data_IF_047576595186
#
_entry.id   IF_047576595186
#
_cell.length_a   1.000
_cell.length_b   1.000
_cell.length_c   1.000
_cell.angle_alpha   90.00
_cell.angle_beta   90.00
_cell.angle_gamma   90.00
#
_symmetry.space_group_name_H-M   'P 1'
#
loop_
_entity.id
_entity.type
_entity.pdbx_description
1 polymer ?
#
# COMPACT_ATOMS: atom_id res chain seq x y z
N UNK A 1 5.15 2.38 -6.60
CA UNK A 1 6.40 2.51 -7.12
C UNK A 1 6.26 2.28 -8.11
N UNK A 2 7.14 3.00 -9.62
CA UNK A 2 6.63 3.77 -11.43
C UNK A 2 7.77 2.81 -12.19
N UNK A 3 6.72 2.79 -13.28
CA UNK A 3 7.36 1.93 -14.64
C UNK A 3 8.18 3.06 -15.51
N UNK A 4 8.55 2.40 -16.26
CA UNK A 4 9.62 3.06 -16.91
C UNK A 4 9.81 4.54 -17.49
N UNK A 5 8.46 4.75 -17.48
CA UNK A 5 8.49 6.32 -18.08
C UNK A 5 7.84 6.82 -16.67
N UNK A 6 9.22 7.21 -15.45
CA UNK A 6 8.26 7.51 -14.36
C UNK A 6 7.83 8.58 -14.10
N UNK A 7 8.19 9.64 -14.99
CA UNK A 7 7.49 10.68 -14.55
C UNK A 7 6.15 10.57 -14.89
N UNK A 8 5.91 10.00 -16.39
CA UNK A 8 4.35 9.98 -16.64
C UNK A 8 3.55 9.03 -15.82
N UNK A 9 3.95 7.87 -15.39
CA UNK A 9 3.61 7.18 -14.54
C UNK A 9 2.97 7.89 -13.31
N UNK A 10 4.03 8.60 -12.58
CA UNK A 10 3.55 9.16 -11.52
C UNK A 10 2.52 10.27 -11.77
N UNK A 11 2.64 11.01 -12.48
CA UNK A 11 1.35 11.75 -12.84
C UNK A 11 -0.07 10.66 -13.10
N UNK A 12 -0.10 10.32 -13.82
CA UNK A 12 -1.59 9.15 -13.89
C UNK A 12 -1.52 8.28 -12.64
N UNK A 13 -0.89 7.63 -11.99
CA UNK A 13 -1.29 7.55 -10.26
C UNK A 13 -1.36 9.16 -9.48
N UNK A 14 -0.94 9.76 -9.57
CA UNK A 14 -1.86 10.99 -9.00
C UNK A 14 -3.00 11.56 -8.97
N UNK A 15 -3.65 11.40 -10.55
CA UNK A 15 -4.61 11.59 -11.08
C UNK A 15 -5.71 10.84 -10.71
N UNK A 16 -5.16 9.40 -10.34
CA UNK A 16 -6.08 8.12 -10.06
C UNK A 16 -5.93 7.68 -8.49
N UNK A 17 -5.29 8.18 -7.93
CA UNK A 17 -5.26 8.18 -6.46
C UNK A 17 -5.46 9.16 -5.47
N UNK A 18 -6.82 8.88 -4.85
CA UNK A 18 -7.25 10.01 -3.95
C UNK A 18 -6.21 10.63 -2.72
N UNK A 19 -5.42 9.60 -1.80
CA UNK A 19 -4.58 10.05 -1.38
C UNK A 19 -3.03 10.19 -1.65
N UNK A 20 -2.26 10.31 -1.21
CA UNK A 20 -1.14 10.38 -1.26
C UNK A 20 -0.47 8.85 -0.81
N UNK A 21 0.27 8.16 -1.54
CA UNK A 21 0.49 6.96 -1.19
C UNK A 21 1.61 6.90 0.24
N UNK A 22 1.27 7.85 0.61
CA UNK A 22 2.18 8.00 2.10
C UNK A 22 3.70 7.27 2.05
N UNK A 23 3.79 6.15 3.00
CA UNK A 23 5.46 5.86 3.08
C UNK A 23 5.00 4.30 1.99
N UNK A 24 4.44 3.87 1.76
CA UNK A 24 3.69 3.05 0.56
C UNK A 24 4.43 3.37 -1.30
N UNK A 25 5.25 2.61 -1.67
CA UNK A 25 6.33 2.87 -2.33
C UNK A 25 7.80 3.70 -1.87
N UNK A 26 7.87 4.38 -1.00
CA UNK A 26 8.77 4.87 -0.36
C UNK A 26 10.11 4.28 0.12
N UNK A 27 11.00 4.72 0.41
CA UNK A 27 11.94 3.97 0.97
C UNK A 27 12.28 4.13 2.39
N UNK A 28 12.81 2.82 2.75
CA UNK A 28 13.20 2.60 4.49
C UNK A 28 14.50 2.34 4.09
N UNK A 29 15.22 3.03 5.73
CA UNK A 29 16.25 2.89 4.92
C UNK A 29 17.46 3.28 7.07
N UNK A 30 18.63 2.99 6.72
CA UNK A 30 19.39 3.64 7.80
C UNK A 30 20.80 4.20 6.97
N UNK A 31 21.20 5.06 7.87
CA UNK A 31 22.58 5.69 7.63
C UNK A 31 23.37 6.41 8.30
N UNK A 32 24.65 5.50 8.27
CA UNK A 32 25.40 5.90 9.74
C UNK A 32 26.15 6.97 8.98
N UNK A 33 27.07 7.56 10.35
CA UNK A 33 27.86 8.60 9.85
C UNK A 33 29.18 7.84 9.51
N UNK A 34 29.48 6.79 9.46
CA UNK A 34 30.44 6.13 8.87
C UNK A 34 30.12 6.37 7.28
N UNK A 35 29.63 6.65 6.85
CA UNK A 35 29.17 7.07 5.85
C UNK A 35 28.46 5.58 4.76
N UNK A 36 27.92 4.60 5.42
CA UNK A 36 27.45 3.66 5.18
C UNK A 36 26.01 3.58 5.18
N UNK A 37 25.03 2.49 4.40
CA UNK A 37 23.54 2.96 4.36
C UNK A 37 22.81 1.56 3.56
N UNK A 38 21.95 1.02 3.83
CA UNK A 38 21.09 0.35 2.96
C UNK A 38 19.22 0.48 2.80
N UNK A 39 18.82 0.92 2.10
CA UNK A 39 17.79 0.95 1.02
C UNK A 39 16.73 0.34 0.52
N UNK A 40 16.07 -0.14 1.44
CA UNK A 40 14.66 -1.26 1.48
C UNK A 40 13.60 0.18 0.32
N UNK A 41 13.11 -1.06 -0.39
CA UNK A 41 11.75 -0.21 -0.98
C UNK A 41 10.56 -0.98 0.32
N UNK A 42 9.36 0.38 0.29
CA UNK A 42 8.76 0.04 1.26
C UNK A 42 7.45 -0.76 0.20
N UNK A 43 7.44 -2.52 0.34
CA UNK A 43 6.60 -3.03 0.09
C UNK A 43 5.92 -4.12 0.54
N UNK A 44 5.11 -4.76 1.03
CA UNK A 44 4.38 -6.04 1.36
C UNK A 44 4.27 -5.27 3.17
N UNK A 45 4.12 -4.09 3.79
CA UNK A 45 4.30 -3.64 4.89
C UNK A 45 2.61 -2.56 5.32
N UNK A 46 2.72 -2.98 6.80
CA UNK A 46 1.47 -2.38 7.53
C UNK A 46 2.07 -1.05 8.15
N UNK A 47 1.25 0.39 7.76
CA UNK A 47 1.26 1.26 9.46
C UNK A 47 0.36 1.50 9.91
N UNK A 48 0.41 1.86 11.38
CA UNK A 48 -0.54 2.54 11.93
C UNK A 48 -0.18 4.21 12.14
N UNK A 49 -1.44 4.83 11.92
CA UNK A 49 -1.34 6.01 12.37
C UNK A 49 -1.80 6.75 13.54
N UNK A 50 -1.14 7.59 13.98
CA UNK A 50 -1.97 8.56 15.31
C UNK A 50 -2.85 9.19 14.72
N UNK A 51 -3.76 9.20 14.34
CA UNK A 51 -5.02 9.32 13.56
C UNK A 51 -6.00 8.80 12.56
N UNK A 52 -7.08 9.26 12.46
CA UNK A 52 -8.03 8.52 11.20
C UNK A 52 -7.14 9.09 9.98
N UNK A 53 -7.02 8.08 9.21
CA UNK A 53 -6.71 8.13 7.49
C UNK A 53 -8.34 8.39 6.91
N UNK A 54 -8.46 9.45 6.05
CA UNK A 54 -9.66 9.47 5.28
C UNK A 54 -8.45 9.23 4.09
N UNK A 55 -9.55 8.46 2.89
CA UNK A 55 -9.54 8.85 1.76
C UNK A 55 -11.03 8.58 1.43
N UNK A 56 -10.84 9.65 0.17
CA UNK A 56 -12.52 9.74 -0.66
C UNK A 56 -13.21 8.53 -0.75
N UNK A 57 -12.75 7.59 -0.34
CA UNK A 57 -13.70 6.20 -0.91
C UNK A 57 -14.06 5.74 1.01
N UNK A 58 -13.28 5.74 1.91
CA UNK A 58 -13.22 5.62 3.14
C UNK A 58 -15.14 5.83 4.09
N UNK A 59 -15.91 4.77 3.35
CA UNK A 59 -17.50 5.05 3.76
C UNK A 59 -18.29 5.44 5.31
N UNK A 60 -16.94 5.00 5.82
CA UNK A 60 -17.14 4.97 7.64
C UNK A 60 -16.82 5.87 8.21
N UNK A 61 -17.52 6.66 8.74
CA UNK A 61 -17.13 8.30 9.83
C UNK A 61 -16.06 7.33 11.08
N UNK A 62 -15.02 7.52 11.35
CA UNK A 62 -14.20 7.18 12.60
C UNK A 62 -15.02 6.62 13.53
N UNK A 63 -14.67 5.71 14.13
CA UNK A 63 -15.47 5.65 15.70
C UNK A 63 -15.45 6.13 16.63
N UNK A 64 -15.95 6.77 17.51
CA UNK A 64 -16.70 7.62 18.37
C UNK A 64 -15.50 7.45 19.45
N UNK A 65 -14.61 6.87 19.41
CA UNK A 65 -13.92 6.67 20.41
C UNK A 65 -12.34 6.90 19.98
N UNK A 66 -11.41 7.50 20.64
CA UNK A 66 -10.18 8.03 20.60
C UNK A 66 -8.72 6.84 20.36
N UNK A 67 -10.25 5.57 20.50
CA UNK A 67 -8.67 4.00 20.96
C UNK A 67 -8.81 3.43 19.63
N UNK A 68 -9.50 3.93 18.61
CA UNK A 68 -9.28 3.07 17.18
C UNK A 68 -7.87 2.91 16.48
N UNK A 69 -7.26 2.15 16.92
CA UNK A 69 -6.10 1.94 16.12
C UNK A 69 -6.40 1.47 14.55
N UNK A 70 -5.97 2.51 13.66
CA UNK A 70 -6.18 1.94 12.01
C UNK A 70 -4.93 1.25 11.75
N UNK A 71 -5.01 1.05 11.18
CA UNK A 71 -3.83 0.46 10.15
C UNK A 71 -4.01 0.30 8.48
N UNK A 72 -3.10 0.71 7.83
CA UNK A 72 -3.00 1.33 6.55
C UNK A 72 -1.91 -0.19 5.91
N UNK A 73 -2.34 -0.87 4.59
CA UNK A 73 -1.67 -1.82 4.02
C UNK A 73 -2.03 -1.64 2.74
N UNK A 74 -1.00 -1.05 1.98
CA UNK A 74 -0.57 -0.47 0.55
C UNK A 74 -0.43 -1.62 -0.07
N UNK A 75 -1.12 -1.93 -1.10
CA UNK A 75 -0.93 -2.94 -2.17
C UNK A 75 -0.97 -2.57 -3.57
N UNK A 76 -0.63 -3.37 -4.43
CA UNK A 76 -0.23 -2.36 -5.99
C UNK A 76 0.08 -3.86 -7.10
N UNK A 77 -0.35 -3.45 -8.40
CA UNK A 77 0.39 -4.15 -9.56
C UNK A 77 0.86 -3.05 -10.18
N UNK A 78 1.48 -4.33 -11.46
CA UNK A 78 2.37 -3.51 -12.69
C UNK A 78 1.21 -3.48 -13.45
N UNK A 79 1.04 -2.57 -14.40
CA UNK A 79 0.05 -2.78 -15.23
C UNK A 79 0.55 -2.66 -16.98
N UNK A 80 0.61 -3.21 -17.19
CA UNK A 80 0.56 -3.28 -19.07
C UNK A 80 -0.81 -3.26 -19.64
N UNK A 81 0.52 -3.39 -21.39
CA UNK A 81 -0.73 -3.35 -22.35
C UNK A 81 -1.53 -4.48 -22.65
N UNK A 82 -0.61 -5.73 -21.95
CA UNK A 82 -1.61 -6.78 -22.09
C UNK A 82 -2.46 -7.37 -20.69
N UNK A 83 -2.10 -6.82 -20.01
CA UNK A 83 -2.88 -6.83 -18.29
C UNK A 83 -4.54 -7.09 -18.40
N UNK A 84 -4.95 -8.12 -17.81
CA UNK A 84 -6.28 -8.49 -17.80
C UNK A 84 -6.63 -7.79 -16.64
N UNK A 85 -7.77 -6.60 -16.41
CA UNK A 85 -8.27 -6.18 -15.48
C UNK A 85 -8.58 -6.85 -14.12
N UNK A 86 -9.05 -8.04 -14.30
CA UNK A 86 -9.57 -9.02 -13.05
C UNK A 86 -8.53 -9.77 -12.39
N UNK A 87 -7.42 -10.09 -13.59
CA UNK A 87 -6.34 -10.79 -12.77
C UNK A 87 -4.99 -9.68 -12.31
N UNK A 88 -5.45 -8.59 -12.92
CA UNK A 88 -4.49 -7.42 -11.59
C UNK A 88 -4.70 -6.98 -10.68
N UNK A 89 -6.60 -7.39 -10.28
CA UNK A 89 -7.03 -7.36 -8.96
C UNK A 89 -6.50 -8.34 -8.22
N UNK A 90 -7.02 -9.91 -8.87
CA UNK A 90 -6.82 -10.66 -7.80
C UNK A 90 -5.41 -10.71 -7.51
N UNK A 91 -4.30 -10.31 -8.20
CA UNK A 91 -2.71 -10.25 -7.89
C UNK A 91 -2.73 -9.47 -6.88
N UNK A 92 -3.41 -8.34 -6.61
CA UNK A 92 -3.24 -7.17 -5.61
C UNK A 92 -4.03 -8.09 -4.23
N UNK A 93 -4.76 -8.34 -4.54
CA UNK A 93 -5.79 -9.04 -3.00
C UNK A 93 -4.42 -10.41 -2.60
N UNK A 94 -4.02 -11.02 -3.36
CA UNK A 94 -3.11 -11.87 -2.94
C UNK A 94 -1.58 -11.56 -2.32
N UNK A 95 -1.51 -10.44 -2.70
CA UNK A 95 -0.33 -9.68 -1.80
C UNK A 95 -0.55 -8.96 -0.54
N UNK A 96 -1.63 -8.56 -1.03
CA UNK A 96 -2.57 -7.60 0.51
C UNK A 96 -2.67 -9.04 1.49
N UNK A 97 -3.44 -9.92 1.10
CA UNK A 97 -3.07 -11.24 1.77
C UNK A 97 -2.49 -11.87 2.82
N UNK A 98 -1.43 -11.65 2.15
CA UNK A 98 0.45 -12.13 2.64
C UNK A 98 0.29 -11.31 3.69
N UNK A 99 0.09 -9.67 4.09
CA UNK A 99 -0.04 -9.15 5.28
C UNK A 99 -0.43 -9.39 6.07
N UNK A 100 -1.77 -9.76 5.41
CA UNK A 100 -3.03 -9.89 6.50
C UNK A 100 -3.18 -11.11 7.39
N UNK A 101 -2.64 -12.31 7.09
CA UNK A 101 -2.31 -13.08 7.61
C UNK A 101 -1.66 -12.85 9.06
N UNK A 102 -0.83 -12.15 8.93
CA UNK A 102 -0.23 -11.52 10.38
C UNK A 102 -1.23 -11.11 11.44
N UNK A 103 -2.31 -10.40 11.31
CA UNK A 103 -3.64 -10.29 12.13
C UNK A 103 -4.12 -11.25 12.68
N UNK A 104 -4.14 -12.99 12.11
CA UNK A 104 -4.75 -13.92 12.32
C UNK A 104 -5.90 -13.99 11.12
N UNK A 105 -5.79 -13.12 10.40
CA UNK A 105 -6.81 -13.61 8.65
C UNK A 105 -6.57 -14.87 8.16
N UNK A 106 -7.21 -16.40 8.27
CA UNK A 106 -7.04 -17.03 7.76
C UNK A 106 -7.78 -16.89 5.82
N UNK A 107 -6.97 -17.02 5.09
CA UNK A 107 -7.98 -16.69 3.56
C UNK A 107 -9.20 -17.72 3.90
N UNK A 108 -10.83 -17.13 3.55
CA UNK A 108 -11.48 -18.09 3.34
C UNK A 108 -10.73 -18.77 1.89
N UNK A 109 -11.20 -20.32 1.99
CA UNK A 109 -10.92 -21.43 1.07
C UNK A 109 -11.93 -21.13 -0.12
N UNK A 110 -12.10 -20.68 -1.01
CA UNK A 110 -13.25 -20.44 -2.03
C UNK A 110 -13.39 -21.76 -2.38
N UNK A 111 -14.59 -22.61 -2.02
CA UNK A 111 -15.19 -23.95 -2.20
C UNK A 111 -15.85 -23.93 -3.72
#
# INVERSE_FOLDING_TARGET
MTSALKKHSVKILHTLEDSKQNVYSGAFSYWCVSSTGDWLVTIHSCFKYNGCYSCKHTTKAPPPDDCAKEWVIGTGGAITALSDPEKEWEEMLIKLQSVLCVFGYSTPHEN
#
